data_IF_132897523571
#
_entry.id   IF_132897523571
#
_cell.length_a   1.000
_cell.length_b   1.000
_cell.length_c   1.000
_cell.angle_alpha   90.00
_cell.angle_beta   90.00
_cell.angle_gamma   90.00
#
_symmetry.space_group_name_H-M   'P 1'
#
loop_
_entity.id
_entity.type
_entity.pdbx_description
1 polymer ?
#
# COMPACT_ATOMS: atom_id res chain seq x y z
N UNK A 1 56.53 15.25 -32.92
CA UNK A 1 56.07 14.14 -31.81
C UNK A 1 55.29 15.09 -30.87
N UNK A 2 53.85 15.31 -31.47
CA UNK A 2 52.89 16.08 -30.70
C UNK A 2 52.13 15.22 -30.16
N UNK A 3 51.89 15.24 -28.73
CA UNK A 3 51.23 14.38 -28.18
C UNK A 3 49.72 15.16 -28.09
N UNK A 4 48.63 14.34 -28.62
CA UNK A 4 47.56 14.86 -28.63
C UNK A 4 47.45 14.47 -27.20
N UNK A 5 46.13 15.76 -26.27
CA UNK A 5 45.57 15.50 -25.31
C UNK A 5 44.24 14.55 -25.60
N UNK A 6 44.54 13.48 -24.64
CA UNK A 6 43.45 12.26 -24.52
C UNK A 6 42.12 13.42 -23.95
N UNK A 7 40.91 13.24 -24.00
CA UNK A 7 39.72 14.05 -23.42
C UNK A 7 39.18 12.82 -22.81
N UNK A 8 39.40 13.31 -21.52
CA UNK A 8 38.88 12.84 -19.98
C UNK A 8 37.42 13.00 -20.13
N UNK A 9 37.01 11.08 -19.41
CA UNK A 9 35.94 10.75 -19.20
C UNK A 9 34.86 12.07 -18.86
N UNK A 10 33.65 11.65 -19.52
CA UNK A 10 32.49 12.40 -19.43
C UNK A 10 31.48 11.67 -18.98
N UNK A 11 31.74 11.50 -17.28
CA UNK A 11 30.75 11.01 -16.55
C UNK A 11 28.86 11.17 -16.68
N UNK A 12 28.48 10.01 -16.64
CA UNK A 12 26.93 10.20 -17.33
C UNK A 12 26.11 11.00 -16.07
N UNK A 13 25.60 12.37 -16.49
CA UNK A 13 25.47 13.32 -15.72
C UNK A 13 23.50 12.71 -16.02
N UNK A 14 23.45 12.07 -15.04
CA UNK A 14 22.05 11.19 -15.49
C UNK A 14 20.92 12.81 -15.40
N UNK A 15 20.42 12.61 -16.32
CA UNK A 15 18.79 13.55 -16.45
C UNK A 15 17.85 13.43 -15.19
N UNK A 16 16.92 14.89 -15.38
CA UNK A 16 15.90 14.71 -13.98
C UNK A 16 15.53 13.19 -14.31
N UNK A 17 15.17 12.81 -12.82
CA UNK A 17 13.82 11.38 -13.12
C UNK A 17 13.28 11.67 -14.11
N UNK A 18 12.46 10.80 -14.19
CA UNK A 18 11.32 10.96 -16.03
C UNK A 18 10.42 9.78 -14.61
N UNK A 19 9.08 10.51 -15.02
CA UNK A 19 7.75 9.63 -14.48
C UNK A 19 8.08 7.84 -15.14
N UNK A 20 8.58 7.53 -16.01
CA UNK A 20 9.02 5.65 -16.15
C UNK A 20 10.23 5.48 -15.13
N UNK A 21 10.99 6.39 -14.76
CA UNK A 21 12.30 5.78 -13.83
C UNK A 21 11.21 6.33 -12.56
N UNK A 22 10.34 6.85 -12.05
CA UNK A 22 9.70 6.72 -10.83
C UNK A 22 8.76 5.57 -10.57
N UNK A 23 8.38 5.25 -12.00
CA UNK A 23 7.07 4.00 -11.73
C UNK A 23 7.94 3.21 -11.60
N UNK A 24 9.16 2.89 -12.37
CA UNK A 24 9.71 1.57 -12.23
C UNK A 24 10.52 1.11 -11.25
N UNK A 25 10.84 2.44 -10.72
CA UNK A 25 11.05 2.05 -9.02
C UNK A 25 9.82 1.52 -7.92
N UNK A 26 9.29 1.95 -8.11
CA UNK A 26 7.43 1.85 -7.51
C UNK A 26 7.20 0.43 -7.97
N UNK A 27 7.13 -0.21 -9.28
CA UNK A 27 6.96 -1.43 -9.68
C UNK A 27 7.72 -2.49 -9.00
N UNK A 28 9.18 -2.13 -9.34
CA UNK A 28 10.27 -3.14 -8.38
C UNK A 28 9.93 -3.32 -6.92
N UNK A 29 9.09 -2.66 -6.25
CA UNK A 29 9.05 -2.80 -4.48
C UNK A 29 8.00 -4.19 -4.59
N UNK A 30 8.42 -5.25 -3.14
CA UNK A 30 8.06 -6.48 -3.33
C UNK A 30 5.86 -6.31 -3.19
N UNK A 31 5.35 -7.22 -4.05
CA UNK A 31 4.56 -7.01 -3.96
C UNK A 31 3.87 -8.28 -2.36
N UNK A 32 2.96 -7.36 -1.95
CA UNK A 32 2.54 -8.08 -0.25
C UNK A 32 0.98 -8.66 -0.15
N UNK A 33 0.29 -8.61 -1.15
CA UNK A 33 -0.85 -9.26 -1.82
C UNK A 33 -1.04 -9.23 -2.98
N UNK A 34 -1.75 -9.83 -3.45
CA UNK A 34 -2.75 -10.23 -4.48
C UNK A 34 -3.74 -10.55 -4.71
N UNK A 35 -5.08 -10.43 -5.49
CA UNK A 35 -6.02 -10.29 -5.12
C UNK A 35 -7.64 -9.65 -5.68
N UNK A 36 -8.61 -9.83 -5.80
CA UNK A 36 -9.28 -8.61 -6.33
C UNK A 36 -9.39 -7.58 -5.39
N UNK A 37 -10.19 -6.89 -5.44
CA UNK A 37 -10.90 -5.63 -5.08
C UNK A 37 -12.40 -5.48 -5.71
N UNK A 38 -12.91 -6.13 -5.14
CA UNK A 38 -14.70 -6.04 -5.34
C UNK A 38 -15.62 -4.39 -4.70
N UNK A 39 -16.21 -4.39 -5.05
CA UNK A 39 -17.46 -3.45 -4.76
C UNK A 39 -18.63 -3.87 -5.18
N UNK A 40 -19.62 -4.33 -4.37
CA UNK A 40 -21.22 -4.60 -4.44
C UNK A 40 -21.68 -3.60 -5.50
N UNK A 41 -22.85 -3.49 -6.30
CA UNK A 41 -23.13 -2.95 -7.14
C UNK A 41 -24.81 -3.33 -7.15
N UNK A 42 -25.54 -2.53 -7.17
CA UNK A 42 -26.71 -2.67 -6.65
C UNK A 42 -27.58 -3.17 -7.35
N UNK A 43 -27.43 -2.57 -9.30
CA UNK A 43 -27.78 -2.73 -10.25
C UNK A 43 -27.82 -3.80 -11.18
N UNK A 44 -26.39 -4.15 -10.85
CA UNK A 44 -25.54 -5.00 -11.76
C UNK A 44 -24.37 -6.38 -10.82
N UNK A 45 -24.15 -6.99 -11.28
CA UNK A 45 -22.23 -7.92 -10.66
C UNK A 45 -21.67 -7.06 -10.61
N UNK A 46 -21.54 -7.66 -9.12
CA UNK A 46 -20.20 -6.97 -8.73
C UNK A 46 -19.00 -6.20 -9.08
N UNK A 47 -18.94 -4.85 -9.03
CA UNK A 47 -17.60 -5.23 -9.77
C UNK A 47 -15.94 -5.40 -9.28
N UNK A 48 -15.22 -6.09 -9.84
CA UNK A 48 -14.59 -6.63 -9.57
C UNK A 48 -13.44 -6.75 -10.31
N UNK A 49 -12.34 -6.61 -9.35
CA UNK A 49 -10.87 -5.60 -10.47
C UNK A 49 -9.78 -6.73 -9.54
N UNK A 50 -8.75 -7.97 -10.53
CA UNK A 50 -7.75 -8.28 -10.10
C UNK A 50 -6.56 -7.01 -9.68
N UNK A 51 -6.12 -7.01 -8.80
CA UNK A 51 -5.58 -6.18 -8.16
C UNK A 51 -3.62 -7.22 -7.59
N UNK A 52 -2.81 -5.86 -7.90
CA UNK A 52 -1.98 -6.57 -6.52
C UNK A 52 -1.62 -5.22 -5.66
N UNK A 53 -0.79 -5.60 -4.17
CA UNK A 53 -0.75 -4.47 -3.53
C UNK A 53 0.78 -4.80 -2.99
N UNK A 54 1.16 -3.03 -2.82
CA UNK A 54 2.50 -2.98 -2.94
C UNK A 54 3.06 -2.02 -1.56
N UNK A 55 3.41 -2.27 -0.44
CA UNK A 55 3.66 -1.48 0.74
C UNK A 55 4.33 0.01 -0.07
N UNK A 56 3.72 1.24 0.48
CA UNK A 56 4.17 2.63 0.05
C UNK A 56 4.23 3.46 1.15
N UNK A 57 3.64 3.28 2.08
CA UNK A 57 4.00 4.35 3.52
C UNK A 57 3.62 3.31 5.00
N UNK A 58 4.10 4.30 5.84
CA UNK A 58 3.73 3.78 7.44
C UNK A 58 5.60 2.90 8.05
N UNK A 59 5.39 2.19 9.29
CA UNK A 59 5.75 1.13 9.56
C UNK A 59 6.36 -0.07 8.61
N UNK A 60 7.51 -0.22 7.88
CA UNK A 60 8.02 -1.41 7.34
C UNK A 60 7.40 -2.79 7.87
N UNK A 61 6.80 -3.20 7.32
CA UNK A 61 6.48 -4.66 7.83
C UNK A 61 6.97 -5.99 7.19
N UNK A 62 7.90 -5.66 6.32
CA UNK A 62 8.85 -5.91 5.63
C UNK A 62 8.08 -7.04 4.36
N UNK A 63 8.35 -8.48 3.82
CA UNK A 63 7.84 -8.77 3.22
C UNK A 63 7.60 -10.49 3.73
N UNK A 64 7.52 -10.76 5.09
CA UNK A 64 6.86 -11.80 5.98
C UNK A 64 5.10 -11.90 5.49
N UNK A 65 5.00 -12.76 4.96
CA UNK A 65 3.60 -13.12 4.38
C UNK A 65 3.03 -13.20 5.53
N UNK A 66 3.06 -13.77 7.10
CA UNK A 66 2.90 -13.79 8.06
C UNK A 66 1.89 -12.46 8.60
N UNK A 67 2.69 -11.30 8.62
CA UNK A 67 2.22 -9.81 8.67
C UNK A 67 1.09 -9.43 8.34
N UNK A 68 1.58 -9.77 6.41
CA UNK A 68 0.46 -9.12 5.77
C UNK A 68 -0.78 -10.06 5.58
N UNK A 69 -1.21 -11.40 6.55
CA UNK A 69 -2.30 -11.96 6.29
C UNK A 69 -2.87 -11.38 8.05
N UNK A 70 -2.17 -10.72 8.38
CA UNK A 70 -3.11 -10.10 9.73
C UNK A 70 -3.91 -8.82 9.19
N UNK A 71 -3.89 -8.36 8.14
CA UNK A 71 -4.04 -6.50 7.26
C UNK A 71 -5.44 -7.56 6.13
N UNK A 72 -4.60 -8.28 5.26
CA UNK A 72 -5.51 -8.81 4.60
C UNK A 72 -6.02 -10.22 4.95
N UNK A 73 -6.46 -10.34 5.69
CA UNK A 73 -7.67 -11.61 6.31
C UNK A 73 -8.50 -12.38 5.44
N UNK A 74 -8.72 -11.43 4.36
CA UNK A 74 -9.87 -12.48 4.00
C UNK A 74 -8.95 -12.71 1.81
N UNK A 75 -9.07 -13.30 1.35
CA UNK A 75 -8.74 -13.66 -0.31
C UNK A 75 -9.39 -12.36 -1.06
N UNK A 76 -10.20 -12.27 -1.10
CA UNK A 76 -11.02 -10.58 -1.59
C UNK A 76 -11.05 -9.15 -0.71
N UNK A 77 -10.59 -8.43 -1.26
CA UNK A 77 -10.65 -6.99 -0.36
C UNK A 77 -12.26 -6.50 -1.22
N UNK A 78 -12.96 -6.30 0.27
CA UNK A 78 -14.57 -6.00 -0.38
C UNK A 78 -14.77 -4.53 0.20
N UNK A 79 -14.98 -3.54 -0.17
CA UNK A 79 -15.51 -2.45 -0.04
C UNK A 79 -16.91 -2.60 0.53
N UNK A 80 -16.91 -2.74 1.74
CA UNK A 80 -18.69 -2.82 2.24
C UNK A 80 -19.02 -1.35 2.69
N UNK A 81 -18.36 0.13 2.96
CA UNK A 81 -18.67 0.96 3.51
C UNK A 81 -18.33 2.04 2.55
N UNK A 82 -18.58 3.64 2.67
CA UNK A 82 -18.14 4.54 2.44
C UNK A 82 -18.23 5.66 2.83
N UNK A 83 -17.11 6.55 3.06
CA UNK A 83 -16.87 7.35 3.39
C UNK A 83 -17.02 8.78 2.92
N UNK A 84 -17.71 10.46 3.52
CA UNK A 84 -16.89 11.40 2.56
C UNK A 84 -15.37 11.75 2.43
N UNK A 85 -15.14 12.01 1.47
CA UNK A 85 -13.46 12.57 1.46
C UNK A 85 -12.77 12.97 2.66
N UNK A 86 -13.85 14.35 2.91
CA UNK A 86 -13.83 15.33 4.10
C UNK A 86 -13.08 14.69 5.52
N UNK A 87 -14.60 13.80 5.79
CA UNK A 87 -14.41 13.29 7.32
C UNK A 87 -12.90 12.11 6.93
N UNK A 88 -13.10 11.22 6.21
CA UNK A 88 -11.98 10.63 5.92
C UNK A 88 -10.33 11.10 5.87
N UNK A 89 -10.35 12.01 5.70
CA UNK A 89 -9.01 13.43 5.69
C UNK A 89 -9.01 13.50 7.02
N UNK A 90 -9.52 13.89 7.19
CA UNK A 90 -9.45 14.20 9.06
C UNK A 90 -9.23 13.43 9.17
N UNK A 91 -9.91 12.15 9.63
CA UNK A 91 -10.11 10.56 10.59
C UNK A 91 -8.19 10.03 10.14
N UNK A 92 -8.28 10.37 9.17
CA UNK A 92 -6.27 9.76 8.81
C UNK A 92 -5.63 10.79 9.19
N UNK A 93 -5.53 11.46 9.61
CA UNK A 93 -4.57 12.73 9.76
C UNK A 93 -4.68 12.82 11.17
N UNK A 94 -5.54 12.94 11.88
CA UNK A 94 -5.57 12.69 13.00
C UNK A 94 -5.14 10.98 13.76
N UNK A 95 -5.58 10.26 12.87
CA UNK A 95 -4.96 8.91 13.20
C UNK A 95 -4.18 9.15 13.65
N UNK A 96 -2.98 9.51 12.32
CA UNK A 96 -1.77 9.16 12.52
C UNK A 96 -0.81 10.50 13.45
N UNK A 97 -1.58 11.06 13.92
CA UNK A 97 -1.22 11.67 15.31
C UNK A 97 -1.45 11.13 16.53
N UNK A 98 -2.19 10.45 16.66
CA UNK A 98 -2.77 9.47 17.70
C UNK A 98 -0.98 8.34 17.78
N UNK A 99 -0.50 8.59 19.19
CA UNK A 99 0.49 7.77 19.90
C UNK A 99 -0.04 6.06 19.56
N UNK A 100 -1.04 5.71 19.73
CA UNK A 100 -2.08 4.39 20.18
C UNK A 100 -1.76 3.72 18.80
N UNK A 101 -1.98 4.02 18.28
CA UNK A 101 -2.56 4.01 16.36
C UNK A 101 -0.73 3.82 15.34
N UNK A 102 -1.75 3.24 14.50
CA UNK A 102 -0.44 3.40 13.86
C UNK A 102 -1.04 3.21 11.61
N UNK A 103 -0.65 3.73 11.11
CA UNK A 103 -0.77 3.89 9.54
C UNK A 103 -0.27 2.92 8.56
N UNK A 104 -0.60 1.95 7.92
CA UNK A 104 -0.12 1.35 6.83
C UNK A 104 -0.27 1.79 5.75
N UNK A 105 0.19 2.28 4.99
CA UNK A 105 -0.35 2.30 3.72
C UNK A 105 0.16 1.78 2.36
N UNK A 106 -0.89 0.81 1.94
CA UNK A 106 -0.27 0.26 0.27
C UNK A 106 -1.12 0.64 -0.54
N UNK A 107 -0.53 0.45 -2.15
CA UNK A 107 -1.26 0.98 -3.58
C UNK A 107 -1.61 -0.09 -4.36
N UNK A 108 -2.84 -0.21 -4.24
CA UNK A 108 -2.94 -1.24 -5.36
C UNK A 108 -2.64 -0.79 -6.43
N UNK A 109 -2.28 -2.04 -7.73
CA UNK A 109 -2.44 -1.57 -9.02
C UNK A 109 -3.10 -2.70 -9.77
N UNK A 110 -3.73 -2.54 -10.83
CA UNK A 110 -4.70 -4.03 -11.44
C UNK A 110 -3.23 -4.59 -11.96
N UNK A 111 -3.72 -5.90 -11.80
CA UNK A 111 -3.00 -6.92 -12.78
C UNK A 111 -3.05 -6.49 -14.33
N UNK A 112 -3.87 -6.18 -15.16
CA UNK A 112 -3.68 -5.67 -16.64
C UNK A 112 -4.17 -4.55 -16.47
N UNK A 113 -2.72 -3.76 -17.58
CA UNK A 113 -2.86 -2.35 -17.58
C UNK A 113 -4.52 -2.06 -18.49
N UNK A 114 -4.94 -0.98 -18.04
CA UNK A 114 -6.37 -1.02 -18.56
C UNK A 114 -7.75 -1.42 -17.94
N UNK A 115 -7.54 -2.23 -17.01
CA UNK A 115 -8.47 -2.84 -16.73
C UNK A 115 -9.75 -1.71 -16.47
N UNK A 116 -10.76 -2.16 -16.69
CA UNK A 116 -12.05 -1.30 -17.04
C UNK A 116 -12.54 -1.32 -15.87
N UNK A 117 -12.96 -2.34 -14.86
CA UNK A 117 -13.53 -3.02 -13.69
C UNK A 117 -12.70 -1.82 -12.44
N UNK A 118 -11.19 -1.86 -12.46
CA UNK A 118 -10.83 -0.86 -11.20
C UNK A 118 -11.51 0.53 -11.86
N UNK A 119 -10.72 1.03 -13.14
CA UNK A 119 -11.30 2.15 -13.65
C UNK A 119 -12.76 2.49 -13.07
N UNK A 120 -13.81 2.06 -13.38
CA UNK A 120 -15.06 1.44 -12.51
C UNK A 120 -14.73 2.28 -11.09
N UNK A 121 -14.59 1.61 -10.33
CA UNK A 121 -14.43 1.42 -9.68
C UNK A 121 -13.63 2.99 -8.41
N UNK A 122 -12.63 3.20 -9.29
CA UNK A 122 -12.10 4.44 -9.01
C UNK A 122 -13.02 5.66 -9.50
N UNK A 123 -13.09 5.61 -10.61
CA UNK A 123 -14.32 6.57 -11.59
C UNK A 123 -15.51 7.02 -10.43
N UNK A 124 -15.82 5.94 -10.00
CA UNK A 124 -17.22 5.65 -8.61
C UNK A 124 -17.31 6.54 -7.84
N UNK A 125 -16.46 6.12 -6.78
CA UNK A 125 -15.70 6.45 -5.72
C UNK A 125 -15.46 8.16 -6.05
N UNK A 126 -14.43 8.58 -6.80
CA UNK A 126 -14.61 10.24 -7.19
C UNK A 126 -15.42 10.77 -7.17
N UNK A 127 -16.54 9.91 -8.72
CA UNK A 127 -17.84 11.31 -8.41
C UNK A 127 -19.04 11.20 -7.35
N UNK A 128 -18.94 9.73 -6.87
CA UNK A 128 -19.58 10.40 -5.08
C UNK A 128 -19.05 10.93 -3.89
N UNK A 129 -17.23 11.08 -4.74
CA UNK A 129 -17.06 11.89 -3.33
C UNK A 129 -17.00 10.97 -2.58
N UNK A 130 -16.23 9.98 -2.22
CA UNK A 130 -15.91 8.92 -1.10
C UNK A 130 -14.75 8.00 -1.50
N UNK A 131 -14.56 7.60 -0.45
CA UNK A 131 -13.42 6.55 0.12
C UNK A 131 -14.03 5.65 0.06
N UNK A 132 -13.78 4.35 0.03
CA UNK A 132 -14.12 2.80 0.52
C UNK A 132 -13.88 2.51 1.86
N UNK A 133 -14.27 2.14 2.24
CA UNK A 133 -14.78 1.62 3.59
C UNK A 133 -14.54 -0.12 3.51
N UNK A 134 -13.33 -1.06 3.98
CA UNK A 134 -13.05 -2.60 4.26
C UNK A 134 -12.91 -2.86 5.53
N UNK A 135 -13.62 -3.53 6.10
CA UNK A 135 -13.49 -4.38 7.42
C UNK A 135 -12.45 -5.42 7.38
N UNK A 136 -11.43 -5.48 7.47
CA UNK A 136 -10.31 -7.17 7.43
C UNK A 136 -10.76 -7.75 8.98
N UNK A 137 -11.18 -6.75 9.87
CA UNK A 137 -11.25 -7.57 10.98
C UNK A 137 -12.60 -7.59 11.61
N UNK A 138 -13.50 -7.53 11.01
CA UNK A 138 -15.32 -7.64 11.13
C UNK A 138 -15.69 -8.96 11.53
N UNK A 139 -16.30 -8.69 12.83
CA UNK A 139 -16.41 -10.38 13.14
C UNK A 139 -15.57 -10.83 14.63
N UNK A 140 -14.01 -10.54 14.35
CA UNK A 140 -13.37 -10.25 15.41
C UNK A 140 -13.43 -9.31 16.31
N UNK A 141 -13.40 -9.71 17.43
CA UNK A 141 -13.28 -8.99 18.78
C UNK A 141 -12.56 -8.06 18.93
N UNK A 142 -12.74 -6.91 19.25
CA UNK A 142 -11.71 -5.59 19.30
C UNK A 142 -10.52 -5.86 20.17
N UNK A 143 -10.44 -6.77 21.16
CA UNK A 143 -9.55 -6.71 21.82
C UNK A 143 -8.22 -7.23 21.18
N UNK A 144 -8.74 -8.27 20.28
CA UNK A 144 -7.67 -9.63 19.44
C UNK A 144 -7.91 -8.64 17.79
N UNK A 145 -8.73 -8.17 17.78
CA UNK A 145 -8.45 -7.42 16.04
C UNK A 145 -6.71 -6.52 15.75
N UNK A 146 -6.20 -6.99 14.58
CA UNK A 146 -5.03 -6.15 14.49
C UNK A 146 -4.94 -4.82 14.25
N UNK A 147 -6.15 -4.52 13.59
CA UNK A 147 -7.14 -2.92 13.45
C UNK A 147 -8.11 -2.54 13.46
N UNK A 148 -8.52 -1.89 12.94
CA UNK A 148 -9.88 -1.37 13.10
C UNK A 148 -10.58 -1.60 11.29
N UNK A 149 -9.87 -0.44 10.54
CA UNK A 149 -10.89 -0.52 9.53
C UNK A 149 -9.35 -0.25 8.15
N UNK A 150 -9.69 0.12 7.00
CA UNK A 150 -8.67 0.26 6.27
C UNK A 150 -9.75 0.61 4.69
N UNK A 151 -9.02 1.81 4.88
CA UNK A 151 -9.71 2.82 3.62
C UNK A 151 -9.31 2.91 2.31
N UNK A 152 -9.81 2.66 1.03
CA UNK A 152 -9.88 2.61 -0.53
C UNK A 152 -9.87 3.95 -0.83
N UNK A 153 -8.46 4.60 -1.15
CA UNK A 153 -9.11 6.17 -1.97
C UNK A 153 -8.15 5.91 -3.05
N UNK A 154 -8.87 6.70 -4.24
CA UNK A 154 -8.99 6.71 -5.35
C UNK A 154 -7.59 7.56 -5.73
N UNK A 155 -6.90 7.20 -6.66
CA UNK A 155 -5.52 8.04 -6.57
C UNK A 155 -5.47 8.35 -7.77
N UNK A 156 -5.31 9.18 -8.35
CA UNK A 156 -5.10 9.72 -9.85
C UNK A 156 -3.77 10.43 -10.11
N UNK A 157 -3.52 9.51 -11.63
CA UNK A 157 -1.74 9.74 -11.81
C UNK A 157 -1.60 11.61 -11.65
N UNK A 158 -2.05 12.37 -11.79
CA UNK A 158 -2.17 13.95 -12.12
C UNK A 158 -2.15 14.32 -10.40
N UNK A 159 -3.17 13.52 -9.39
CA UNK A 159 -3.73 14.03 -8.28
C UNK A 159 -2.60 14.34 -7.70
N UNK A 160 -2.43 15.37 -6.57
CA UNK A 160 -1.26 16.04 -5.39
C UNK A 160 -1.20 14.08 -4.27
N UNK A 161 -0.37 14.00 -3.76
CA UNK A 161 -0.29 13.03 -2.67
C UNK A 161 -0.95 13.17 -1.65
N UNK A 162 -2.11 13.01 -1.40
CA UNK A 162 -2.87 12.93 0.07
C UNK A 162 -2.28 13.47 1.36
N UNK A 163 -2.16 14.31 2.14
CA UNK A 163 -1.46 15.13 3.05
C UNK A 163 -1.33 13.94 4.10
N UNK A 164 -2.57 13.27 4.24
CA UNK A 164 -1.92 11.81 5.62
C UNK A 164 -1.41 10.61 4.87
N UNK A 165 -0.92 10.48 3.89
CA UNK A 165 0.26 9.48 3.50
C UNK A 165 1.24 10.65 2.95
N UNK A 166 1.74 11.50 2.75
CA UNK A 166 2.92 12.48 3.39
C UNK A 166 3.13 12.28 4.64
N UNK A 167 2.50 12.27 5.90
CA UNK A 167 3.18 12.27 7.08
C UNK A 167 3.52 10.92 7.54
N UNK A 168 3.38 9.78 6.56
CA UNK A 168 3.79 8.58 7.20
C UNK A 168 5.35 8.37 7.04
N UNK A 169 5.66 7.86 7.80
CA UNK A 169 7.14 7.30 7.49
C UNK A 169 7.34 6.20 6.15
N UNK A 170 9.05 6.14 5.71
CA UNK A 170 9.05 5.58 4.53
C UNK A 170 8.16 5.85 3.43
N UNK A 171 7.65 6.87 2.93
CA UNK A 171 6.69 6.89 2.05
C UNK A 171 7.58 6.25 0.56
N UNK A 172 6.65 5.48 -0.19
CA UNK A 172 7.57 5.20 -1.43
C UNK A 172 6.63 5.06 -2.81
N UNK A 173 5.66 5.98 -2.95
CA UNK A 173 4.81 6.75 -3.81
C UNK A 173 5.76 7.50 -4.60
N UNK A 174 5.25 7.12 -6.10
CA UNK A 174 5.94 7.65 -7.06
C UNK A 174 5.79 9.06 -7.50
N UNK A 175 6.53 10.10 -7.71
CA UNK A 175 6.01 11.43 -7.50
C UNK A 175 5.22 11.57 -8.65
N UNK A 176 5.64 11.32 -9.92
CA UNK A 176 5.30 11.48 -11.20
C UNK A 176 4.88 9.98 -11.38
N UNK A 177 3.21 10.06 -11.75
CA UNK A 177 2.94 8.90 -12.26
C UNK A 177 2.30 9.15 -13.63
N UNK A 178 1.97 7.33 -14.39
CA UNK A 178 1.85 7.43 -15.96
C UNK A 178 0.18 6.76 -15.73
N UNK A 179 -0.04 6.13 -14.41
CA UNK A 179 -1.50 5.69 -14.02
C UNK A 179 -2.15 5.64 -13.07
N UNK A 180 -3.41 5.62 -12.88
CA UNK A 180 -4.12 5.90 -11.75
C UNK A 180 -3.76 4.43 -10.60
N UNK A 181 -3.89 4.71 -9.52
CA UNK A 181 -4.02 3.96 -8.75
C UNK A 181 -5.27 3.73 -7.61
N UNK A 182 -5.32 3.15 -6.53
CA UNK A 182 -5.82 3.34 -5.57
C UNK A 182 -5.22 3.00 -4.07
N UNK A 183 -5.36 4.00 -3.55
CA UNK A 183 -4.39 3.73 -1.76
C UNK A 183 -5.35 2.98 -0.80
N UNK A 184 -4.69 1.79 -0.12
CA UNK A 184 -5.36 1.12 0.89
C UNK A 184 -4.84 1.50 2.20
N UNK A 185 -4.78 2.63 2.82
CA UNK A 185 -4.53 3.07 4.76
C UNK A 185 -5.42 1.77 5.56
N UNK A 186 -4.69 1.11 6.25
CA UNK A 186 -4.87 0.11 6.54
C UNK A 186 -4.82 1.16 8.56
N UNK A 187 -5.63 1.31 9.49
CA UNK A 187 -5.81 1.80 10.79
C UNK A 187 -5.26 0.82 12.04
N UNK A 188 -3.94 0.59 12.26
CA UNK A 188 -3.54 -0.55 13.28
C UNK A 188 -4.07 -0.43 14.48
N UNK A 189 -3.77 -0.76 15.66
CA UNK A 189 -3.47 -1.13 16.77
C UNK A 189 -2.04 -0.97 17.24
N UNK A 190 -1.02 -0.01 17.16
CA UNK A 190 0.68 0.01 17.52
C UNK A 190 1.53 -1.11 18.16
N UNK A 191 0.35 -1.25 19.03
CA UNK A 191 0.93 -2.74 20.14
C UNK A 191 1.09 -3.72 19.77
N UNK A 192 -0.39 -3.93 19.05
CA UNK A 192 -0.38 -5.36 18.26
C UNK A 192 0.02 -5.31 17.53
N UNK A 193 0.48 -4.45 16.62
CA UNK A 193 1.66 -4.97 15.12
C UNK A 193 2.80 -5.13 15.44
N UNK A 194 3.43 -4.16 16.63
CA UNK A 194 4.75 -4.47 17.25
C UNK A 194 5.00 -5.96 17.48
N UNK A 195 3.94 -6.48 18.43
CA UNK A 195 4.20 -7.76 19.53
C UNK A 195 4.07 -8.59 18.34
N UNK A 196 3.42 -8.71 17.01
CA UNK A 196 3.65 -10.02 16.10
C UNK A 196 4.99 -9.81 14.75
N UNK A 197 5.20 -8.62 15.16
CA UNK A 197 6.71 -8.61 14.97
C UNK A 197 8.02 -9.03 15.28
N UNK A 198 7.93 -8.99 16.82
CA UNK A 198 8.59 -9.67 17.98
C UNK A 198 8.55 -11.23 18.07
N UNK A 199 7.44 -11.91 17.65
CA UNK A 199 7.07 -13.31 18.09
C UNK A 199 7.51 -14.47 17.02
N UNK A 200 8.06 -13.99 15.92
CA UNK A 200 8.67 -14.69 14.95
C UNK A 200 9.99 -15.56 15.20
N UNK A 201 10.20 -16.78 15.51
CA UNK A 201 11.65 -17.44 16.32
C UNK A 201 12.34 -17.51 15.50
N UNK A 202 13.10 -16.75 15.65
CA UNK A 202 14.53 -17.32 14.95
C UNK A 202 14.90 -19.06 14.92
N UNK A 203 15.00 -19.48 14.22
CA UNK A 203 15.08 -20.81 13.28
C UNK A 203 16.35 -20.57 14.13
N UNK A 204 17.39 -21.13 14.99
CA UNK A 204 18.76 -21.45 15.26
C UNK A 204 18.67 -22.83 15.00
N UNK A 205 19.12 -23.51 13.88
CA UNK A 205 19.27 -25.08 14.28
C UNK A 205 20.50 -25.10 15.29
N UNK A 206 19.89 -26.67 16.22
CA UNK A 206 20.76 -26.85 16.65
C UNK A 206 22.39 -27.22 16.57
N UNK A 207 22.82 -26.73 16.86
CA UNK A 207 24.82 -27.21 16.48
C UNK A 207 24.77 -28.12 16.97
N UNK A 208 24.75 -29.65 16.19
CA UNK A 208 24.82 -30.93 16.59
C UNK A 208 26.31 -31.11 16.72
N UNK A 209 26.84 -31.20 18.73
CA UNK A 209 27.88 -31.39 18.66
C UNK A 209 28.76 -32.92 18.71
N UNK A 210 29.55 -33.05 18.09
CA UNK A 210 30.55 -34.65 17.22
C UNK A 210 30.63 -35.11 19.18
N UNK A 211 30.48 -36.54 19.13
CA UNK A 211 30.88 -37.49 19.67
C UNK A 211 32.25 -37.12 20.13
N UNK A 212 32.68 -37.58 21.71
CA UNK A 212 33.72 -38.20 21.69
C UNK A 212 34.55 -39.36 21.58
#
# INVERSE_FOLDING_TARGET
MDIEPEAVDGEAIGGPPTPQDDMQIFEGLPVVWSGPVQMPNEQDSAWTAPCVARQVGGRNLGTADFLWKLLFTQPITRIDGRVPVPASTKYLVDTRLNPTKDLVAVAFTPVNDGDQEFAKLNEFLIKKGRHGLVFPWAGVPSERATGRDCYLIPFKAEDPTPEYIELLDNVQLPKLRTRDMMLGVFVLHKDRIAKAQTSVPSSTPPIQNPPL
#
